data_IF_309641217281
#
_entry.id   IF_309641217281
#
_cell.length_a   1.000
_cell.length_b   1.000
_cell.length_c   1.000
_cell.angle_alpha   90.00
_cell.angle_beta   90.00
_cell.angle_gamma   90.00
#
_symmetry.space_group_name_H-M   'P 1'
#
loop_
_entity.id
_entity.type
_entity.pdbx_description
1 polymer ?
#
# COMPACT_ATOMS: atom_id res chain seq x y z
N UNK A 1 16.29 -6.28 13.97
CA UNK A 1 14.90 -6.66 13.71
C UNK A 1 14.29 -5.56 12.66
N UNK A 2 13.86 -4.65 13.30
CA UNK A 2 13.96 -3.11 12.81
C UNK A 2 14.55 -3.03 11.43
N UNK A 3 15.83 -2.68 11.21
CA UNK A 3 16.45 -2.99 9.85
C UNK A 3 16.68 -3.29 8.89
N UNK A 4 15.93 -5.15 9.16
CA UNK A 4 15.98 -5.90 8.42
C UNK A 4 14.45 -5.55 7.55
N UNK A 5 13.36 -5.32 8.29
CA UNK A 5 12.42 -4.84 8.07
C UNK A 5 12.09 -4.05 7.19
N UNK A 6 12.73 -2.70 7.65
CA UNK A 6 13.09 -1.32 6.76
C UNK A 6 13.86 -2.08 5.27
N UNK A 7 14.93 -3.05 5.18
CA UNK A 7 14.80 -3.40 4.02
C UNK A 7 13.99 -4.31 3.31
N UNK A 8 13.46 -4.85 4.00
CA UNK A 8 12.19 -5.55 3.11
C UNK A 8 11.57 -4.45 2.27
N UNK A 9 10.58 -3.56 3.17
CA UNK A 9 10.41 -2.48 2.70
C UNK A 9 10.61 -1.44 1.00
N UNK A 10 11.93 -0.99 1.90
CA UNK A 10 12.98 -0.58 0.83
C UNK A 10 13.13 -1.81 -0.53
N UNK A 11 13.38 -3.00 -0.61
CA UNK A 11 13.27 -3.79 -1.94
C UNK A 11 11.78 -4.06 -2.46
N UNK A 12 10.59 -4.01 -1.44
CA UNK A 12 8.90 -4.05 -2.24
C UNK A 12 9.08 -2.60 -3.37
N UNK A 13 9.23 -1.46 -2.24
CA UNK A 13 9.26 -0.10 -3.02
C UNK A 13 10.31 -0.20 -4.65
N UNK A 14 11.43 -0.61 -4.34
CA UNK A 14 11.81 -0.72 -5.47
C UNK A 14 11.23 -1.94 -6.95
N UNK A 15 10.69 -3.21 -6.40
CA UNK A 15 10.13 -3.93 -7.13
C UNK A 15 8.54 -3.17 -7.95
N UNK A 16 7.70 -2.50 -6.79
CA UNK A 16 6.85 -2.09 -7.55
C UNK A 16 7.17 -0.86 -8.33
N UNK A 17 7.71 0.15 -8.06
CA UNK A 17 8.50 0.90 -9.35
C UNK A 17 9.04 0.40 -10.12
N UNK A 18 9.79 -1.22 -10.25
CA UNK A 18 10.00 -1.90 -11.81
C UNK A 18 9.03 -1.74 -12.43
N UNK A 19 8.22 -2.46 -11.98
CA UNK A 19 6.70 -2.89 -12.55
C UNK A 19 5.97 -2.08 -13.06
N UNK A 20 5.95 -0.34 -12.11
CA UNK A 20 5.28 1.02 -13.05
C UNK A 20 6.22 1.54 -13.81
N UNK A 21 7.46 1.28 -14.11
CA UNK A 21 7.99 2.02 -15.13
C UNK A 21 7.81 1.16 -16.57
N UNK A 22 7.65 -0.31 -16.01
CA UNK A 22 7.01 -0.95 -17.53
C UNK A 22 5.40 -0.74 -17.88
N UNK A 23 4.68 -0.38 -16.79
CA UNK A 23 3.37 0.57 -17.39
C UNK A 23 3.72 1.38 -17.98
N UNK A 24 4.52 2.42 -17.39
CA UNK A 24 5.28 3.33 -18.15
C UNK A 24 5.13 3.60 -19.47
N UNK A 25 6.62 2.39 -19.72
CA UNK A 25 6.83 1.92 -20.95
C UNK A 25 5.93 1.30 -21.91
N UNK A 26 4.63 0.79 -21.43
CA UNK A 26 3.52 0.36 -22.24
C UNK A 26 2.81 1.59 -22.90
N UNK A 27 2.70 2.31 -21.91
CA UNK A 27 1.88 3.72 -22.24
C UNK A 27 2.23 4.50 -23.60
N UNK A 28 4.01 4.80 -23.19
CA UNK A 28 4.55 5.39 -23.95
C UNK A 28 5.01 4.44 -25.73
N UNK A 29 5.03 3.06 -25.47
CA UNK A 29 4.69 2.71 -26.84
C UNK A 29 3.16 2.56 -27.50
N UNK A 30 2.02 2.69 -26.62
CA UNK A 30 0.73 2.90 -26.89
C UNK A 30 0.59 4.31 -28.14
N UNK A 31 1.47 5.60 -27.21
CA UNK A 31 1.47 6.66 -27.62
C UNK A 31 1.85 6.52 -29.32
N UNK A 32 3.02 5.92 -29.33
CA UNK A 32 4.08 6.13 -30.95
C UNK A 32 3.18 5.26 -31.32
N UNK A 33 2.41 3.78 -31.48
CA UNK A 33 1.64 3.37 -31.97
C UNK A 33 0.23 4.15 -32.64
N UNK A 34 -0.10 4.78 -32.10
CA UNK A 34 -0.92 6.02 -32.26
C UNK A 34 -0.24 7.08 -33.39
N UNK A 35 0.73 7.80 -32.73
CA UNK A 35 1.27 8.67 -34.07
C UNK A 35 2.04 7.87 -35.26
N UNK A 36 2.52 6.67 -35.30
CA UNK A 36 3.02 6.01 -36.37
C UNK A 36 2.35 4.73 -36.54
N UNK A 37 0.88 4.80 -36.85
CA UNK A 37 0.02 3.33 -37.27
C UNK A 37 0.68 2.52 -38.75
N UNK A 38 1.75 3.03 -39.00
CA UNK A 38 2.21 1.86 -39.94
C UNK A 38 3.43 1.22 -40.09
N UNK A 39 3.84 0.95 -37.97
CA UNK A 39 4.57 0.29 -37.35
C UNK A 39 3.60 -0.98 -37.35
N UNK A 40 2.02 -1.07 -37.01
CA UNK A 40 1.23 -2.38 -36.69
C UNK A 40 0.35 -3.22 -38.25
N UNK A 41 0.93 -2.53 -39.61
CA UNK A 41 0.21 -3.36 -40.84
C UNK A 41 -0.98 -3.29 -40.94
N UNK A 42 -1.81 -2.56 -40.35
CA UNK A 42 -3.34 -2.55 -40.54
C UNK A 42 -4.14 -2.39 -41.49
N UNK A 43 -4.41 -2.61 -42.19
CA UNK A 43 -5.75 -2.25 -43.33
C UNK A 43 -6.15 -0.90 -42.72
N UNK A 44 -6.58 -0.05 -43.76
CA UNK A 44 -7.37 1.22 -43.43
C UNK A 44 -8.69 1.33 -42.90
N UNK A 45 -9.07 0.25 -43.09
CA UNK A 45 -10.55 -0.02 -42.05
C UNK A 45 -10.55 0.00 -40.49
N UNK A 46 -9.39 0.23 -40.25
CA UNK A 46 -9.18 0.06 -38.27
C UNK A 46 -8.80 1.63 -37.92
N UNK A 47 -9.56 2.60 -38.32
CA UNK A 47 -9.21 4.52 -38.00
C UNK A 47 -9.40 3.80 -36.35
N UNK A 48 -10.68 3.48 -36.63
CA UNK A 48 -11.62 3.65 -34.65
C UNK A 48 -10.84 3.22 -33.83
N UNK A 49 -9.72 2.36 -33.93
CA UNK A 49 -8.87 1.18 -33.42
C UNK A 49 -7.76 2.25 -33.01
N UNK A 50 -7.25 2.85 -33.75
CA UNK A 50 -6.16 4.22 -32.97
C UNK A 50 -6.72 5.39 -32.18
N UNK A 51 -7.70 5.46 -32.15
CA UNK A 51 -8.38 6.49 -30.80
C UNK A 51 -7.73 5.52 -29.47
N UNK A 52 -7.75 4.09 -29.59
CA UNK A 52 -8.22 3.43 -28.06
C UNK A 52 -6.83 3.81 -27.90
N UNK A 53 -5.79 3.58 -28.61
CA UNK A 53 -4.15 3.59 -28.06
C UNK A 53 -3.60 5.04 -27.87
N UNK A 54 -4.03 6.38 -28.02
CA UNK A 54 -4.20 7.48 -27.44
C UNK A 54 -4.81 7.49 -26.11
N UNK A 55 -5.61 7.02 -25.83
CA UNK A 55 -6.56 7.00 -24.34
C UNK A 55 -5.40 6.03 -23.72
N UNK A 56 -5.30 5.10 -23.95
CA UNK A 56 -4.22 3.82 -23.33
C UNK A 56 -3.27 4.41 -22.41
N UNK A 57 -2.35 4.84 -23.92
CA UNK A 57 -1.33 5.53 -23.74
C UNK A 57 -1.82 6.73 -22.57
N UNK A 58 -2.31 7.57 -22.64
CA UNK A 58 -2.26 8.28 -21.69
C UNK A 58 -2.84 7.93 -20.20
N UNK A 59 -3.96 7.62 -20.14
CA UNK A 59 -3.97 6.79 -18.92
C UNK A 59 -3.05 6.18 -18.09
N UNK A 60 -2.16 5.27 -18.83
CA UNK A 60 -1.31 4.24 -18.34
C UNK A 60 -0.20 5.13 -17.94
N UNK A 61 0.24 6.54 -18.79
CA UNK A 61 1.20 7.28 -18.44
C UNK A 61 0.94 7.87 -17.09
N UNK A 62 -0.32 8.54 -17.07
CA UNK A 62 -0.34 9.72 -15.69
C UNK A 62 -0.80 8.87 -14.93
N UNK A 63 -1.25 7.73 -15.17
CA UNK A 63 -1.79 6.50 -13.47
C UNK A 63 0.00 6.29 -12.90
N UNK A 64 0.98 5.99 -14.70
CA UNK A 64 2.16 5.18 -13.93
C UNK A 64 2.97 6.38 -13.22
N UNK A 65 3.16 7.83 -13.52
CA UNK A 65 3.76 8.59 -13.00
C UNK A 65 3.08 8.85 -11.78
N UNK A 66 1.85 9.22 -11.19
CA UNK A 66 1.01 9.28 -10.28
C UNK A 66 1.80 8.25 -9.10
N UNK A 67 1.93 7.09 -9.74
CA UNK A 67 1.39 5.96 -9.24
C UNK A 67 3.23 5.95 -8.30
N UNK A 68 4.55 6.10 -9.19
CA UNK A 68 5.71 6.05 -9.35
C UNK A 68 5.85 6.91 -8.04
N UNK A 69 5.97 8.25 -7.82
CA UNK A 69 5.80 9.28 -6.72
C UNK A 69 5.21 9.47 -5.45
N UNK A 70 4.21 8.61 -5.58
CA UNK A 70 3.34 8.10 -4.43
C UNK A 70 3.63 7.21 -3.53
N UNK A 71 4.39 6.05 -4.11
CA UNK A 71 4.88 5.03 -3.70
C UNK A 71 6.01 5.14 -3.46
N UNK A 72 7.11 6.38 -4.10
CA UNK A 72 8.31 6.50 -3.06
C UNK A 72 7.99 7.61 -2.10
N UNK A 73 7.01 8.28 -2.14
CA UNK A 73 7.18 9.56 -1.00
C UNK A 73 5.94 8.83 0.30
N UNK A 74 5.15 7.93 -0.14
CA UNK A 74 4.29 7.05 1.22
C UNK A 74 5.63 6.55 1.59
N UNK A 75 6.68 5.09 1.24
CA UNK A 75 7.50 4.33 1.81
C UNK A 75 8.76 5.54 2.54
N UNK A 76 9.05 6.25 2.28
CA UNK A 76 10.06 7.44 2.37
C UNK A 76 9.33 7.66 3.96
N UNK A 77 8.01 8.15 3.51
CA UNK A 77 7.11 9.02 4.90
C UNK A 77 7.18 7.56 5.97
N UNK A 78 6.83 6.51 5.77
CA UNK A 78 6.46 5.83 6.73
C UNK A 78 7.92 5.49 7.55
N UNK A 79 9.14 5.00 7.00
CA UNK A 79 10.56 4.97 7.78
C UNK A 79 10.64 6.42 8.54
N UNK A 80 10.50 7.70 8.32
CA UNK A 80 10.40 8.78 8.68
C UNK A 80 10.19 8.45 10.00
N UNK A 81 8.53 8.46 9.96
CA UNK A 81 8.04 7.98 11.49
C UNK A 81 8.65 7.06 12.47
N UNK A 82 8.95 6.60 12.12
CA UNK A 82 10.05 5.03 13.11
C UNK A 82 11.08 6.14 14.05
N UNK A 83 11.66 7.48 13.11
CA UNK A 83 12.88 8.58 13.40
C UNK A 83 12.31 9.37 14.33
N UNK A 84 10.78 9.78 14.12
CA UNK A 84 10.51 11.01 14.28
C UNK A 84 9.33 11.55 15.37
N UNK A 85 8.54 10.32 15.40
CA UNK A 85 7.34 9.97 16.11
C UNK A 85 7.41 9.37 17.13
N UNK A 86 6.74 9.44 18.29
CA UNK A 86 6.45 8.93 19.67
C UNK A 86 5.70 7.89 19.56
N UNK A 87 6.00 6.22 19.90
CA UNK A 87 4.97 5.37 19.50
C UNK A 87 3.70 5.78 20.73
N UNK A 88 2.78 4.94 20.24
CA UNK A 88 1.80 4.84 21.46
C UNK A 88 1.32 3.18 21.97
N UNK A 89 1.32 2.69 23.05
CA UNK A 89 1.01 1.63 23.13
C UNK A 89 -0.54 1.58 23.19
N UNK A 90 -0.75 0.20 22.35
CA UNK A 90 -2.16 -0.27 21.81
C UNK A 90 -1.67 -1.97 21.60
N UNK A 91 -3.34 -2.69 22.03
CA UNK A 91 -3.45 -3.65 21.87
C UNK A 91 -3.43 -4.10 20.15
N UNK A 92 -3.38 -5.21 19.81
CA UNK A 92 -2.89 -5.57 18.46
C UNK A 92 -3.49 -6.86 17.96
N UNK A 93 -4.57 -7.23 17.49
CA UNK A 93 -5.15 -8.11 16.65
C UNK A 93 -5.18 -8.61 15.39
N UNK A 94 -4.31 -9.32 14.68
CA UNK A 94 -4.20 -9.39 13.35
C UNK A 94 -5.45 -10.73 13.14
N UNK A 95 -6.17 -9.92 11.63
CA UNK A 95 -7.16 -10.54 10.85
C UNK A 95 -6.45 -10.99 9.60
N UNK A 96 -7.26 -11.91 8.95
CA UNK A 96 -7.25 -11.86 7.94
C UNK A 96 -8.80 -11.97 7.06
N UNK A 97 -8.48 -11.61 6.10
CA UNK A 97 -10.27 -11.70 5.33
C UNK A 97 -9.66 -12.19 3.93
N UNK A 98 -10.56 -13.29 3.33
CA UNK A 98 -10.12 -14.07 2.15
C UNK A 98 -11.44 -13.70 1.43
N UNK A 99 -10.96 -12.97 0.28
CA UNK A 99 -12.21 -12.77 -0.87
C UNK A 99 -12.13 -13.85 -1.95
N UNK A 100 -12.79 -14.18 -2.53
CA UNK A 100 -12.97 -15.40 -3.92
C UNK A 100 -11.37 -15.41 -4.47
N UNK A 101 -11.29 -14.11 -5.14
CA UNK A 101 -9.67 -13.53 -5.41
C UNK A 101 -8.34 -12.74 -4.73
N UNK A 102 -8.74 -12.68 -3.60
CA UNK A 102 -7.51 -11.81 -2.95
C UNK A 102 -7.75 -12.15 -1.32
N UNK A 103 -6.46 -12.17 -0.67
CA UNK A 103 -6.14 -12.63 0.69
C UNK A 103 -5.65 -11.08 1.52
N UNK A 104 -6.79 -10.58 2.50
CA UNK A 104 -6.08 -9.11 2.74
C UNK A 104 -5.79 -9.63 4.01
N UNK A 105 -4.99 -8.71 4.57
CA UNK A 105 -4.73 -8.44 6.21
C UNK A 105 -4.77 -7.44 6.73
N UNK A 106 -5.17 -7.18 8.13
CA UNK A 106 -5.67 -6.03 9.09
C UNK A 106 -5.24 -6.37 10.03
N UNK A 107 -4.61 -5.13 10.94
CA UNK A 107 -4.18 -4.90 12.16
C UNK A 107 -5.54 -4.30 12.66
N UNK A 108 -6.34 -5.10 13.57
CA UNK A 108 -7.39 -4.15 14.79
C UNK A 108 -6.69 -3.61 15.95
N UNK A 109 -6.64 -2.65 15.98
CA UNK A 109 -5.67 -1.52 17.33
C UNK A 109 -6.77 -1.05 17.91
N UNK A 110 -6.69 -1.42 19.28
CA UNK A 110 -7.30 -0.78 20.43
C UNK A 110 -6.49 -0.40 21.44
N UNK A 111 -6.56 0.58 22.47
CA UNK A 111 -6.40 1.29 23.05
C UNK A 111 -5.68 0.79 24.16
N UNK A 112 -4.83 0.69 25.21
CA UNK A 112 -4.40 0.07 26.34
C UNK A 112 -5.08 1.11 27.55
N UNK A 113 -6.27 -0.31 28.11
CA UNK A 113 -6.92 0.65 28.78
C UNK A 113 -7.93 -0.14 29.37
N UNK A 114 -8.42 0.02 30.60
CA UNK A 114 -10.00 -0.25 31.51
C UNK A 114 -11.34 -0.34 30.66
N UNK A 115 -11.55 0.62 30.14
CA UNK A 115 -12.39 1.43 29.81
C UNK A 115 -13.07 1.03 28.31
N UNK A 116 -13.52 -0.20 27.78
CA UNK A 116 -13.57 -0.69 26.49
C UNK A 116 -15.26 0.19 25.50
N UNK A 117 -15.63 0.40 26.73
CA UNK A 117 -17.34 1.30 25.68
C UNK A 117 -17.36 2.33 25.25
N UNK A 118 -16.24 3.24 25.17
CA UNK A 118 -16.19 4.26 23.87
C UNK A 118 -14.55 4.34 23.65
N UNK A 119 -13.80 3.13 23.21
CA UNK A 119 -12.99 3.46 22.80
C UNK A 119 -12.77 3.08 21.08
N UNK A 120 -12.17 4.04 20.32
CA UNK A 120 -11.89 3.52 18.56
C UNK A 120 -11.07 2.51 18.65
N UNK A 121 -11.92 1.54 17.59
CA UNK A 121 -11.07 0.83 17.63
C UNK A 121 -10.97 1.08 15.73
N UNK A 122 -9.31 1.01 15.67
CA UNK A 122 -8.86 1.37 13.87
C UNK A 122 -8.62 -0.41 13.49
N UNK A 123 -8.95 -0.03 12.38
CA UNK A 123 -8.91 -1.22 11.38
C UNK A 123 -8.01 -0.56 10.29
N UNK A 124 -6.95 -1.28 10.43
CA UNK A 124 -5.67 -1.03 8.97
C UNK A 124 -5.25 -2.34 8.11
N UNK A 125 -5.63 -2.10 6.86
CA UNK A 125 -5.09 -2.81 6.01
C UNK A 125 -3.63 -2.85 5.66
N UNK A 126 -2.67 -3.85 5.56
CA UNK A 126 -1.29 -3.57 6.11
C UNK A 126 -1.13 -4.31 4.77
N UNK A 127 0.06 -3.29 4.18
CA UNK A 127 1.00 -3.32 3.06
C UNK A 127 1.65 -4.87 2.72
N UNK A 128 2.00 -5.12 1.76
CA UNK A 128 2.57 -6.58 0.93
C UNK A 128 3.67 -6.93 1.98
N UNK A 129 5.11 -5.83 2.33
CA UNK A 129 6.02 -6.44 2.76
C UNK A 129 5.48 -6.91 4.66
N UNK A 130 4.51 -6.92 5.38
CA UNK A 130 3.83 -6.87 6.31
C UNK A 130 3.74 -8.14 6.32
N UNK A 131 2.94 -8.77 5.18
CA UNK A 131 2.43 -10.38 5.16
C UNK A 131 3.29 -11.55 5.82
N UNK A 132 4.32 -11.78 5.66
CA UNK A 132 5.03 -12.52 5.90
C UNK A 132 4.88 -12.72 7.64
N UNK A 133 5.13 -11.38 8.23
CA UNK A 133 4.83 -11.39 9.91
C UNK A 133 3.98 -11.72 10.64
N UNK A 134 2.73 -11.37 9.19
CA UNK A 134 1.07 -11.89 9.69
C UNK A 134 1.10 -13.24 9.64
N UNK A 135 1.09 -13.92 8.76
CA UNK A 135 0.67 -15.28 8.34
C UNK A 135 0.67 -16.21 9.81
N UNK A 136 1.66 -16.06 10.51
CA UNK A 136 2.16 -16.59 11.51
C UNK A 136 1.43 -16.39 13.16
N UNK A 137 0.82 -15.12 12.97
CA UNK A 137 0.29 -14.69 14.10
C UNK A 137 -0.96 -14.05 14.11
N UNK A 138 -1.63 -14.66 13.22
CA UNK A 138 -3.39 -14.34 12.81
C UNK A 138 -3.89 -14.51 14.10
N UNK A 139 -4.67 -14.08 14.59
CA UNK A 139 -5.98 -13.99 15.83
C UNK A 139 -5.36 -13.75 17.12
N UNK A 140 -3.72 -13.55 17.75
CA UNK A 140 -3.73 -13.41 18.57
C UNK A 140 -3.38 -12.15 19.25
N UNK A 141 -3.95 -11.87 20.39
CA UNK A 141 -3.80 -10.52 21.24
C UNK A 141 -2.45 -9.91 21.55
N UNK A 142 -1.46 -9.54 21.11
CA UNK A 142 -0.20 -9.02 21.00
C UNK A 142 -0.48 -7.21 21.50
N UNK A 143 0.91 -6.70 22.73
CA UNK A 143 1.27 -5.74 22.77
C UNK A 143 2.06 -4.94 21.58
N UNK A 144 1.34 -3.41 20.83
CA UNK A 144 2.24 -3.16 20.35
C UNK A 144 2.56 -1.35 20.45
N UNK A 145 3.64 -1.04 19.92
CA UNK A 145 3.93 -0.02 19.42
C UNK A 145 3.54 0.74 18.38
N UNK A 146 2.39 1.83 18.43
CA UNK A 146 1.67 2.45 16.81
C UNK A 146 1.92 3.66 16.78
N UNK A 147 2.94 4.18 15.90
CA UNK A 147 3.32 5.61 15.48
C UNK A 147 2.04 5.87 14.30
N UNK A 148 1.52 6.95 14.52
CA UNK A 148 0.76 7.50 14.06
C UNK A 148 1.22 9.07 13.20
N UNK A 149 0.49 8.99 11.53
CA UNK A 149 0.66 9.63 10.88
C UNK A 149 0.44 11.55 11.58
N UNK A 150 1.47 12.05 12.01
CA UNK A 150 0.74 13.81 12.22
C UNK A 150 -0.24 14.49 11.76
N UNK A 151 -0.20 13.96 9.97
CA UNK A 151 -0.71 14.66 8.99
C UNK A 151 -1.98 14.20 8.91
N UNK A 152 -1.97 12.91 8.96
CA UNK A 152 -3.80 12.10 8.79
C UNK A 152 -4.48 12.10 10.12
N UNK A 153 -3.63 12.03 11.26
CA UNK A 153 -3.61 11.51 12.98
C UNK A 153 -4.42 9.77 12.61
N UNK A 154 -3.84 9.10 11.45
CA UNK A 154 -4.31 7.80 11.44
C UNK A 154 -2.56 7.11 11.92
N UNK A 155 -2.98 5.81 12.41
CA UNK A 155 -1.70 4.84 12.15
C UNK A 155 -1.30 4.33 10.45
N UNK A 156 0.30 4.05 10.53
CA UNK A 156 0.98 4.06 9.78
C UNK A 156 2.23 3.10 9.57
N UNK A 157 2.65 2.74 10.90
CA UNK A 157 3.20 1.63 11.30
C UNK A 157 3.63 0.94 12.61
N UNK A 158 3.17 -0.25 12.51
CA UNK A 158 2.92 -1.15 13.88
C UNK A 158 4.25 -1.75 14.40
N UNK A 159 4.83 -1.91 15.38
CA UNK A 159 6.24 -2.28 15.65
C UNK A 159 5.68 -3.32 16.67
N UNK A 160 5.69 -4.55 16.41
CA UNK A 160 5.22 -5.37 17.78
C UNK A 160 6.38 -6.57 17.38
N UNK A 161 6.40 -7.97 18.61
CA UNK A 161 7.56 -8.76 18.72
C UNK A 161 7.67 -9.19 17.55
N UNK A 162 6.93 -9.01 16.57
CA UNK A 162 7.34 -10.62 15.25
C UNK A 162 8.09 -9.00 13.99
N UNK A 163 7.79 -7.86 14.45
CA UNK A 163 8.57 -6.64 13.37
C UNK A 163 7.57 -5.84 13.53
N UNK A 164 8.18 -5.08 12.19
CA UNK A 164 7.30 -3.63 11.75
C UNK A 164 6.08 -4.45 10.57
N UNK A 165 4.91 -3.89 11.01
CA UNK A 165 4.08 -4.02 10.22
C UNK A 165 3.41 -2.13 9.48
N UNK A 166 3.67 -2.22 7.96
CA UNK A 166 3.34 -1.33 7.24
C UNK A 166 1.45 -1.10 6.93
N UNK A 167 1.65 0.45 6.99
CA UNK A 167 -0.37 0.42 6.86
C UNK A 167 -0.13 0.65 5.65
N UNK A 168 -1.45 0.47 4.93
CA UNK A 168 -2.02 0.39 3.10
C UNK A 168 -1.76 2.19 3.49
N UNK A 169 -1.62 2.50 2.23
CA UNK A 169 -1.90 4.15 2.32
C UNK A 169 -3.36 4.43 2.33
N UNK A 170 -3.67 5.48 3.05
CA UNK A 170 -5.41 5.58 3.14
C UNK A 170 -6.25 4.82 4.21
N UNK A 171 -5.33 3.59 4.43
CA UNK A 171 -6.19 2.50 5.39
C UNK A 171 -6.15 2.98 6.87
N UNK A 172 -7.35 2.99 7.29
CA UNK A 172 -7.54 3.43 8.93
C UNK A 172 -9.32 3.71 9.07
N UNK A 173 -9.86 2.92 9.27
CA UNK A 173 -11.04 3.49 9.37
C UNK A 173 -10.96 2.96 10.89
N UNK A 174 -11.95 4.26 11.60
CA UNK A 174 -12.67 3.95 13.00
C UNK A 174 -13.58 2.89 13.15
N UNK A 175 -13.63 1.95 13.38
CA UNK A 175 -14.65 0.81 13.74
C UNK A 175 -15.46 1.95 14.96
N UNK A 176 -17.16 1.86 15.04
CA UNK A 176 -17.33 1.71 16.19
C UNK A 176 -17.54 0.37 17.01
N UNK A 177 -18.06 0.04 18.12
CA UNK A 177 -18.37 -0.49 18.83
C UNK A 177 -19.69 -0.39 18.97
N UNK A 178 -20.78 -0.95 17.81
CA UNK A 178 -22.17 -0.98 18.25
C UNK A 178 -22.72 -1.91 19.25
#
# INVERSE_FOLDING_TARGET
MKDRDVRKLRRHTIFVRSVIILVLLFGIISLILYFDPSLINTPEEQYKGILIWLVVGIVFIGFGVFSFFFIGRWSRRLVWLLDNVVPVPMNLVLKVEEDSENTQYYAHLTPLGKDTRNQKIWRIALWGPSHENVKTNIGRDIKAQVYFDPKSGRPAVIESEFGLLWAMAGSGAVEKQD
#
